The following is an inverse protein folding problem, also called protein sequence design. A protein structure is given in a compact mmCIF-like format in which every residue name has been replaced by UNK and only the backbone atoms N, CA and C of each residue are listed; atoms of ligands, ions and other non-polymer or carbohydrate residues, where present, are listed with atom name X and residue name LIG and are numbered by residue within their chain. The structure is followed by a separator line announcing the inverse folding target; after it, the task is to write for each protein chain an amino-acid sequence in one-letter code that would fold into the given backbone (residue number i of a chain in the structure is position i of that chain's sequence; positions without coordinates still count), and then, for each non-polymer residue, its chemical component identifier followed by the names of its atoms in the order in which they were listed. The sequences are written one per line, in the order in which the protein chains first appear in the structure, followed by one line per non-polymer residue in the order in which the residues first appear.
data_IF_439375101150
#
_entry.id   IF_439375101150
#
_cell.length_a   1.000
_cell.length_b   1.000
_cell.length_c   1.000
_cell.angle_alpha   90.00
_cell.angle_beta   90.00
_cell.angle_gamma   90.00
#
_symmetry.space_group_name_H-M   'P 1'
#
loop_
_entity.id
_entity.type
_entity.pdbx_description
1 polymer ?
#
# COMPACT_ATOMS: atom_id res chain seq x y z
N UNK A 1 14.69 -60.21 3.31
CA UNK A 1 14.07 -60.63 4.99
C UNK A 1 14.42 -62.31 4.41
N UNK A 2 15.24 -62.82 4.94
CA UNK A 2 15.52 -64.74 5.40
C UNK A 2 13.92 -64.64 5.90
N UNK A 3 12.79 -65.54 5.60
CA UNK A 3 11.74 -65.59 5.68
C UNK A 3 12.22 -67.33 7.15
N UNK A 4 12.35 -66.76 8.09
CA UNK A 4 12.50 -67.94 9.39
C UNK A 4 11.35 -68.58 9.33
N UNK A 5 11.53 -70.00 8.82
CA UNK A 5 10.45 -70.53 8.66
C UNK A 5 9.78 -70.86 9.94
N UNK A 6 8.68 -70.66 9.43
CA UNK A 6 7.41 -70.44 10.49
C UNK A 6 7.24 -72.41 10.89
N UNK A 7 7.58 -72.57 11.99
CA UNK A 7 7.89 -73.67 12.86
C UNK A 7 6.37 -74.08 13.23
N UNK A 8 5.85 -75.29 12.50
CA UNK A 8 4.83 -75.83 12.70
C UNK A 8 3.79 -76.03 14.11
N UNK A 9 4.56 -75.96 15.09
CA UNK A 9 4.29 -75.34 16.64
C UNK A 9 3.81 -74.09 17.05
N UNK A 10 4.19 -73.13 15.72
CA UNK A 10 3.81 -72.06 16.46
C UNK A 10 2.48 -71.35 15.33
N UNK A 11 1.98 -72.12 14.82
CA UNK A 11 1.04 -72.15 14.17
C UNK A 11 -0.64 -72.54 15.17
N UNK A 12 -0.21 -73.14 16.37
CA UNK A 12 -0.95 -73.99 17.37
C UNK A 12 -0.58 -72.60 18.66
N UNK A 13 0.54 -72.48 19.30
CA UNK A 13 0.51 -71.59 20.40
C UNK A 13 1.16 -70.04 19.73
N UNK A 14 0.52 -69.51 18.38
CA UNK A 14 0.52 -68.03 18.69
C UNK A 14 -0.81 -67.71 18.96
N UNK A 15 -1.79 -68.30 18.95
CA UNK A 15 -3.13 -67.81 19.82
C UNK A 15 -3.34 -67.62 21.03
N UNK A 16 -1.89 -68.25 21.60
CA UNK A 16 -1.90 -68.08 23.14
C UNK A 16 -0.88 -66.73 23.83
N UNK A 17 -1.20 -65.96 24.43
CA UNK A 17 -0.30 -64.95 25.27
C UNK A 17 0.36 -65.33 25.77
N UNK A 18 1.26 -64.56 26.05
CA UNK A 18 2.63 -64.66 26.49
C UNK A 18 1.99 -65.31 27.70
N UNK A 19 1.22 -64.78 28.79
CA UNK A 19 0.57 -65.46 29.80
C UNK A 19 -0.03 -66.76 29.93
N UNK A 20 -0.19 -66.84 28.38
CA UNK A 20 -1.08 -68.38 28.83
C UNK A 20 0.16 -69.38 28.44
N UNK A 21 1.41 -68.78 27.40
CA UNK A 21 2.84 -69.64 27.03
C UNK A 21 3.23 -69.93 28.71
N UNK A 22 3.44 -69.04 29.33
CA UNK A 22 3.80 -69.25 30.49
C UNK A 22 3.21 -70.18 31.51
N UNK A 23 2.32 -70.04 31.72
CA UNK A 23 0.76 -70.71 32.10
C UNK A 23 0.80 -72.38 32.05
N UNK A 24 1.06 -72.38 30.30
CA UNK A 24 1.43 -73.96 29.78
C UNK A 24 2.55 -74.52 30.53
N UNK A 25 3.82 -73.70 30.56
CA UNK A 25 5.00 -73.98 30.76
C UNK A 25 4.49 -74.40 32.49
N UNK A 26 4.43 -73.46 33.02
CA UNK A 26 4.05 -73.86 34.16
C UNK A 26 2.98 -75.10 34.98
N UNK A 27 2.11 -75.67 34.44
CA UNK A 27 1.19 -76.45 34.42
C UNK A 27 2.43 -77.93 33.94
N UNK A 28 2.58 -77.47 32.73
CA UNK A 28 3.56 -78.78 32.67
C UNK A 28 4.51 -79.02 33.57
N UNK A 29 5.58 -78.43 33.77
CA UNK A 29 6.36 -78.32 35.63
C UNK A 29 5.70 -78.85 36.27
N UNK A 30 4.54 -78.39 36.57
CA UNK A 30 3.78 -78.41 37.72
C UNK A 30 3.37 -80.61 37.80
N UNK A 31 2.98 -80.57 36.45
CA UNK A 31 2.66 -81.96 36.17
C UNK A 31 3.76 -83.00 36.08
N UNK A 32 5.01 -82.89 35.51
CA UNK A 32 5.99 -83.28 35.53
C UNK A 32 6.01 -83.64 37.08
N UNK A 33 6.34 -82.92 38.23
CA UNK A 33 6.53 -83.18 39.26
C UNK A 33 5.42 -84.09 40.09
N UNK A 34 4.81 -83.71 39.64
CA UNK A 34 3.40 -84.69 40.25
C UNK A 34 3.47 -86.36 39.78
N UNK A 35 3.94 -86.39 38.56
CA UNK A 35 4.32 -87.39 37.20
C UNK A 35 5.58 -88.30 38.39
N UNK A 36 6.47 -87.72 38.29
CA UNK A 36 7.92 -88.32 39.66
C UNK A 36 7.15 -88.85 40.56
N UNK A 37 6.67 -88.26 40.98
CA UNK A 37 5.83 -88.36 42.60
C UNK A 37 5.40 -89.51 42.96
N UNK A 38 4.58 -89.81 41.94
CA UNK A 38 3.87 -91.12 41.44
C UNK A 38 4.65 -92.59 41.18
N UNK A 39 5.79 -92.31 40.18
CA UNK A 39 6.70 -92.77 40.35
C UNK A 39 7.18 -93.09 41.23
N UNK A 40 8.06 -92.39 42.12
CA UNK A 40 9.13 -92.65 43.12
C UNK A 40 8.04 -93.85 44.18
N UNK A 41 6.63 -93.22 44.34
CA UNK A 41 5.75 -93.76 45.06
C UNK A 41 5.98 -95.38 44.88
N UNK A 42 5.48 -95.62 43.25
CA UNK A 42 5.14 -97.07 42.66
C UNK A 42 6.37 -97.27 42.94
N UNK A 43 7.88 -97.12 42.80
CA UNK A 43 9.00 -97.97 42.71
C UNK A 43 9.69 -97.62 44.38
N UNK A 44 9.09 -97.03 45.30
CA UNK A 44 8.70 -97.40 46.61
C UNK A 44 8.35 -98.31 47.43
N UNK A 45 6.79 -98.42 46.99
CA UNK A 45 5.51 -99.45 47.11
C UNK A 45 6.55 -101.16 46.75
N UNK A 46 6.95 -101.10 45.47
CA UNK A 46 7.55 -102.25 44.68
C UNK A 46 8.35 -102.57 46.21
N UNK A 47 9.56 -101.47 46.53
CA UNK A 47 10.47 -102.23 46.98
C UNK A 47 10.22 -102.98 48.01
N UNK A 48 9.18 -102.59 49.33
CA UNK A 48 8.93 -102.64 50.11
C UNK A 48 8.00 -103.83 49.85
N UNK A 49 7.96 -104.62 48.80
CA UNK A 49 6.98 -105.55 48.57
C UNK A 49 7.98 -106.69 48.43
N UNK A 50 9.43 -106.20 47.57
CA UNK A 50 9.81 -107.40 47.67
C UNK A 50 10.81 -107.74 48.63
N UNK A 51 10.69 -106.94 49.27
CA UNK A 51 11.69 -106.93 50.81
C UNK A 51 10.55 -107.87 51.80
N UNK A 52 10.02 -107.76 51.87
CA UNK A 52 8.26 -108.40 52.34
C UNK A 52 8.52 -110.06 51.71
N UNK A 53 8.60 -110.04 50.33
CA UNK A 53 8.47 -111.48 49.99
C UNK A 53 10.07 -112.30 50.28
N UNK A 54 11.34 -110.93 49.85
CA UNK A 54 12.08 -112.01 50.49
C UNK A 54 12.30 -112.55 51.88
N UNK A 55 11.89 -111.65 52.76
CA UNK A 55 12.01 -112.29 54.21
C UNK A 55 10.68 -112.82 54.45
N UNK A 56 9.68 -113.34 54.10
CA UNK A 56 8.98 -114.53 54.47
C UNK A 56 10.12 -115.56 53.00
N UNK A 57 10.16 -115.51 52.26
CA UNK A 57 11.32 -116.58 51.57
C UNK A 57 12.34 -117.39 52.63
N UNK A 58 13.24 -115.74 52.87
CA UNK A 58 13.94 -116.61 54.19
C UNK A 58 13.32 -117.01 55.83
N UNK A 59 12.21 -116.33 55.97
CA UNK A 59 11.76 -117.07 57.12
C UNK A 59 11.27 -118.53 56.98
N UNK A 60 10.87 -118.71 55.70
CA UNK A 60 10.32 -120.26 55.30
C UNK A 60 11.61 -121.05 54.97
N UNK A 61 12.55 -120.64 54.42
CA UNK A 61 13.81 -121.46 54.40
C UNK A 61 14.54 -121.80 55.67
N UNK A 62 14.07 -121.14 56.90
CA UNK A 62 14.95 -121.13 57.88
C UNK A 62 13.94 -122.29 58.78
N UNK A 63 12.64 -121.93 58.50
CA UNK A 63 11.35 -122.98 59.27
C UNK A 63 11.58 -124.17 58.28
N UNK A 64 11.85 -124.42 57.06
CA UNK A 64 11.96 -125.63 56.25
C UNK A 64 13.20 -126.28 56.59
N UNK A 65 14.17 -126.10 57.08
CA UNK A 65 15.76 -126.49 57.30
C UNK A 65 15.62 -127.30 58.72
N UNK A 66 14.50 -126.64 59.62
CA UNK A 66 14.79 -127.10 61.13
C UNK A 66 13.92 -128.28 61.39
N UNK A 67 12.75 -128.63 59.82
CA UNK A 67 11.61 -129.60 60.54
C UNK A 67 10.72 -129.08 61.31
N UNK A 68 10.32 -127.97 61.23
CA UNK A 68 9.29 -127.28 62.49
C UNK A 68 8.48 -127.58 61.92
N UNK A 69 7.39 -128.67 62.86
CA UNK A 69 6.10 -128.77 62.34
C UNK A 69 4.81 -127.49 62.72
N UNK A 70 3.90 -127.39 61.98
CA UNK A 70 3.17 -126.16 61.50
C UNK A 70 2.32 -125.40 62.73
N UNK A 71 2.24 -126.65 63.52
CA UNK A 71 1.80 -125.68 64.92
C UNK A 71 3.27 -125.39 65.79
N UNK A 72 4.20 -125.78 65.52
CA UNK A 72 5.39 -124.83 66.43
C UNK A 72 5.68 -123.79 65.33
N UNK A 73 5.84 -123.15 64.14
CA UNK A 73 6.20 -122.59 63.49
C UNK A 73 5.14 -121.29 63.56
N UNK A 74 3.45 -121.78 64.16
CA UNK A 74 2.73 -120.83 63.90
C UNK A 74 3.31 -120.37 65.55
N UNK A 75 3.52 -120.84 66.38
CA UNK A 75 3.87 -120.02 67.82
C UNK A 75 5.04 -119.63 67.71
N UNK A 76 6.15 -119.56 67.48
CA UNK A 76 7.46 -118.77 67.18
C UNK A 76 7.42 -117.46 66.16
N UNK A 77 6.67 -117.93 65.14
CA UNK A 77 5.96 -116.28 64.47
C UNK A 77 5.24 -115.71 65.08
N UNK A 78 4.14 -116.57 66.05
CA UNK A 78 3.20 -115.16 66.91
C UNK A 78 4.07 -114.85 68.06
N UNK A 79 5.12 -115.53 68.45
CA UNK A 79 5.85 -114.58 69.39
C UNK A 79 6.95 -113.47 68.60
N UNK A 80 6.90 -113.20 67.54
CA UNK A 80 7.53 -112.12 67.02
C UNK A 80 6.79 -111.16 67.29
N UNK A 81 5.27 -111.04 67.44
CA UNK A 81 4.07 -109.83 67.28
C UNK A 81 3.29 -109.96 65.86
N UNK A 82 3.91 -110.62 65.16
CA UNK A 82 3.93 -110.85 63.68
C UNK A 82 2.62 -112.44 63.20
N UNK A 83 1.12 -111.82 62.61
CA UNK A 83 0.34 -112.78 62.25
C UNK A 83 0.55 -113.58 61.04
N UNK A 84 1.27 -114.81 61.59
CA UNK A 84 1.26 -115.93 60.36
C UNK A 84 0.41 -116.60 59.66
N UNK A 85 0.20 -116.64 58.26
CA UNK A 85 -1.08 -117.43 57.86
C UNK A 85 -0.27 -118.13 56.72
N UNK A 86 -1.08 -119.33 56.79
CA UNK A 86 -0.64 -120.62 56.06
C UNK A 86 -0.92 -120.80 54.64
N UNK A 87 -0.40 -120.92 53.64
CA UNK A 87 -0.88 -120.91 52.18
C UNK A 87 -0.43 -121.65 51.54
N UNK A 88 -0.83 -122.79 51.36
CA UNK A 88 -0.37 -123.68 50.19
C UNK A 88 1.07 -124.66 50.86
N UNK A 89 1.85 -124.96 52.05
CA UNK A 89 2.94 -125.18 52.68
C UNK A 89 3.64 -123.93 52.88
N UNK A 90 3.50 -123.03 52.87
CA UNK A 90 4.26 -121.33 52.44
C UNK A 90 3.16 -120.53 53.56
N UNK A 91 4.43 -120.47 54.73
CA UNK A 91 4.65 -119.08 55.87
C UNK A 91 4.19 -118.02 55.06
N UNK A 92 3.09 -117.34 54.98
CA UNK A 92 3.02 -115.91 54.68
C UNK A 92 2.68 -115.09 55.80
N UNK A 93 3.85 -114.08 55.61
CA UNK A 93 3.36 -112.98 56.75
C UNK A 93 2.73 -111.49 56.27
N UNK A 94 1.76 -111.70 57.92
CA UNK A 94 0.94 -110.24 57.27
C UNK A 94 1.04 -109.16 58.39
N UNK A 95 2.13 -108.84 58.51
CA UNK A 95 2.56 -107.50 59.72
C UNK A 95 3.48 -106.08 58.87
N UNK A 96 2.85 -105.16 58.98
CA UNK A 96 3.33 -103.83 58.99
C UNK A 96 4.50 -103.54 59.75
N UNK A 97 5.80 -104.82 59.86
CA UNK A 97 6.44 -104.21 60.57
C UNK A 97 7.76 -103.16 59.83
N UNK A 98 7.89 -102.37 59.91
CA UNK A 98 9.26 -101.50 59.16
C UNK A 98 10.88 -102.33 59.24
N UNK A 99 10.98 -102.83 57.87
CA UNK A 99 12.10 -103.56 57.60
C UNK A 99 13.53 -102.48 57.46
N UNK A 100 13.76 -102.59 58.37
CA UNK A 100 15.68 -102.16 58.13
C UNK A 100 16.59 -102.82 56.71
N UNK A 101 15.91 -102.21 55.27
CA UNK A 101 16.65 -102.49 54.33
C UNK A 101 17.94 -102.43 54.32
N UNK A 102 18.81 -103.72 54.32
CA UNK A 102 20.12 -103.77 53.54
C UNK A 102 19.95 -104.32 52.20
N UNK A 103 20.67 -103.19 51.64
CA UNK A 103 21.07 -104.06 50.09
C UNK A 103 19.78 -104.45 49.02
N UNK A 104 18.58 -103.83 49.09
CA UNK A 104 17.45 -103.33 48.16
C UNK A 104 17.89 -102.17 46.95
N UNK A 105 18.63 -101.60 46.27
CA UNK A 105 19.06 -100.40 45.39
C UNK A 105 17.38 -99.76 44.91
N UNK A 106 16.60 -99.02 45.63
CA UNK A 106 15.79 -98.16 45.14
C UNK A 106 15.75 -98.09 43.60
N UNK A 107 16.71 -97.67 43.05
CA UNK A 107 16.39 -97.78 41.46
C UNK A 107 16.83 -98.98 40.76
N UNK A 108 16.41 -100.35 41.30
CA UNK A 108 16.43 -101.60 41.03
C UNK A 108 15.18 -101.54 40.91
N UNK A 109 13.97 -101.03 41.44
CA UNK A 109 12.44 -101.09 41.62
C UNK A 109 11.53 -99.98 40.53
N UNK A 110 12.38 -99.25 39.73
CA UNK A 110 11.97 -98.42 38.87
C UNK A 110 11.39 -99.48 37.65
N UNK A 111 10.24 -99.44 37.39
CA UNK A 111 9.66 -100.28 36.16
C UNK A 111 10.89 -99.47 34.96
N UNK A 112 11.30 -100.03 33.24
CA UNK A 112 11.83 -99.45 32.52
C UNK A 112 10.58 -98.40 32.22
N UNK A 113 9.42 -99.23 31.81
CA UNK A 113 8.51 -97.60 31.62
C UNK A 113 8.04 -96.28 32.67
N UNK A 114 8.17 -96.59 33.74
CA UNK A 114 8.37 -95.59 34.60
C UNK A 114 9.60 -94.10 34.47
N UNK A 115 10.65 -95.05 33.53
CA UNK A 115 12.14 -94.30 33.21
C UNK A 115 11.69 -93.41 32.24
N UNK A 116 10.81 -94.33 31.16
CA UNK A 116 11.08 -93.82 29.99
C UNK A 116 10.27 -92.72 29.86
N UNK A 117 8.79 -93.24 30.40
CA UNK A 117 7.83 -91.81 30.92
C UNK A 117 8.75 -90.36 31.40
N UNK A 118 9.08 -90.56 32.87
CA UNK A 118 10.33 -89.62 33.15
C UNK A 118 10.91 -89.00 32.29
N UNK A 119 11.79 -89.76 31.26
CA UNK A 119 12.55 -88.86 30.44
C UNK A 119 11.92 -88.32 29.35
N UNK A 120 10.95 -88.94 29.04
CA UNK A 120 9.87 -88.49 27.81
C UNK A 120 9.54 -86.94 28.60
N UNK A 121 8.95 -86.80 29.58
CA UNK A 121 8.11 -85.64 30.03
C UNK A 121 9.44 -84.34 30.56
N UNK A 122 10.85 -85.28 30.67
CA UNK A 122 11.90 -84.40 30.79
C UNK A 122 12.17 -83.27 29.76
N UNK A 123 12.58 -84.44 28.32
CA UNK A 123 12.56 -84.15 27.25
C UNK A 123 11.64 -83.01 26.76
N UNK A 124 10.51 -83.20 26.75
CA UNK A 124 9.25 -82.24 26.50
C UNK A 124 9.34 -81.05 27.32
N UNK A 125 9.40 -80.90 28.88
CA UNK A 125 9.64 -79.71 29.20
C UNK A 125 10.83 -78.80 28.73
N UNK A 126 11.87 -79.46 28.27
CA UNK A 126 13.33 -78.83 27.51
C UNK A 126 12.91 -78.49 26.36
N UNK A 127 11.89 -79.24 25.37
CA UNK A 127 11.69 -78.65 24.09
C UNK A 127 10.71 -77.44 24.33
N UNK A 128 9.79 -77.68 24.92
CA UNK A 128 8.80 -76.55 25.66
C UNK A 128 9.49 -75.04 25.96
N UNK A 129 10.62 -75.21 26.79
CA UNK A 129 10.99 -74.24 27.19
C UNK A 129 11.74 -73.71 26.09
N UNK A 130 12.61 -74.19 25.77
CA UNK A 130 13.64 -73.95 24.32
C UNK A 130 12.61 -73.22 23.22
N UNK A 131 11.38 -73.76 23.13
CA UNK A 131 10.38 -73.08 22.34
C UNK A 131 10.09 -71.65 22.77
N UNK A 132 9.68 -71.46 23.87
CA UNK A 132 9.02 -70.46 24.43
C UNK A 132 10.19 -69.19 24.76
N UNK A 133 11.75 -69.85 24.92
CA UNK A 133 12.55 -68.60 24.80
C UNK A 133 13.39 -68.36 23.35
N UNK A 134 13.23 -69.23 22.53
CA UNK A 134 13.42 -69.32 20.99
C UNK A 134 12.34 -68.05 20.50
N UNK A 135 10.95 -68.15 20.43
CA UNK A 135 9.63 -67.32 20.60
C UNK A 135 10.10 -66.01 20.83
N UNK A 136 10.07 -65.51 22.05
CA UNK A 136 10.41 -64.41 22.98
C UNK A 136 11.92 -63.56 22.47
N UNK A 137 12.83 -64.30 22.44
CA UNK A 137 14.23 -64.01 21.67
C UNK A 137 13.68 -63.29 20.48
N UNK A 138 12.96 -64.15 19.75
CA UNK A 138 12.90 -63.70 17.67
C UNK A 138 12.35 -63.00 18.42
N UNK A 139 10.87 -62.58 18.70
CA UNK A 139 10.01 -61.66 18.64
C UNK A 139 10.69 -60.24 18.91
N UNK A 140 11.62 -60.25 20.45
CA UNK A 140 12.29 -59.22 21.03
C UNK A 140 13.31 -58.33 20.04
N UNK A 141 14.02 -59.63 19.74
CA UNK A 141 14.95 -58.88 18.55
C UNK A 141 14.51 -58.43 17.37
N UNK A 142 13.05 -58.68 16.51
CA UNK A 142 12.85 -58.15 15.32
C UNK A 142 12.05 -56.49 16.14
N UNK A 143 11.35 -56.52 17.60
CA UNK A 143 11.33 -55.22 17.84
C UNK A 143 12.19 -54.19 17.93
N UNK A 144 13.00 -54.84 19.20
CA UNK A 144 14.38 -53.84 19.00
C UNK A 144 15.56 -53.18 17.77
N UNK A 145 15.08 -54.15 16.88
CA UNK A 145 15.69 -53.90 15.43
C UNK A 145 14.73 -52.75 14.73
N UNK A 146 13.33 -52.61 15.06
CA UNK A 146 12.58 -51.94 14.54
C UNK A 146 12.63 -50.46 15.16
N UNK A 147 12.88 -50.48 16.28
CA UNK A 147 12.98 -49.77 17.12
C UNK A 147 14.26 -49.05 17.33
N UNK A 148 15.92 -49.73 16.27
CA UNK A 148 16.88 -48.67 15.90
C UNK A 148 16.87 -48.36 14.94
N UNK A 149 16.24 -48.86 14.13
CA UNK A 149 15.94 -48.50 12.52
C UNK A 149 14.66 -46.69 12.67
N UNK A 150 14.05 -47.11 13.62
CA UNK A 150 13.00 -46.09 14.15
C UNK A 150 14.32 -44.86 14.50
N UNK A 151 15.20 -45.06 15.61
CA UNK A 151 16.01 -44.16 16.05
C UNK A 151 16.81 -43.86 14.68
N UNK A 152 17.54 -44.71 14.07
CA UNK A 152 18.10 -44.12 13.40
C UNK A 152 17.84 -43.58 11.78
N UNK A 153 16.60 -42.84 12.26
CA UNK A 153 16.07 -41.65 11.00
C UNK A 153 14.67 -42.90 10.15
N UNK A 154 14.98 -43.85 9.92
CA UNK A 154 14.28 -44.63 8.93
C UNK A 154 12.67 -44.56 9.36
N UNK A 155 11.93 -44.07 9.24
CA UNK A 155 10.54 -43.99 9.42
C UNK A 155 9.64 -44.40 8.16
N UNK A 156 10.62 -45.64 7.19
CA UNK A 156 10.02 -46.08 6.55
C UNK A 156 9.59 -47.63 6.88
N UNK A 157 10.15 -48.03 7.51
CA UNK A 157 10.20 -49.50 7.90
C UNK A 157 8.69 -50.05 8.93
N UNK A 158 8.05 -51.14 8.46
CA UNK A 158 6.37 -51.32 9.27
C UNK A 158 7.12 -52.90 9.74
N UNK A 159 6.71 -52.98 10.48
CA UNK A 159 6.62 -54.31 11.38
C UNK A 159 5.69 -55.45 10.82
N UNK A 160 4.64 -54.92 10.28
CA UNK A 160 3.32 -55.55 9.92
C UNK A 160 3.51 -57.00 10.39
N UNK A 161 3.23 -57.41 11.84
CA UNK A 161 2.65 -57.85 12.13
C UNK A 161 1.37 -58.45 11.95
N UNK A 162 0.84 -59.61 12.21
CA UNK A 162 -0.71 -60.48 12.27
C UNK A 162 -1.37 -59.85 13.15
N UNK A 163 -2.65 -59.27 13.39
CA UNK A 163 -3.52 -58.86 14.27
C UNK A 163 -3.61 -60.56 14.81
N UNK A 164 -3.02 -60.54 16.09
CA UNK A 164 -3.20 -61.65 17.05
C UNK A 164 -3.22 -61.32 18.73
N UNK A 165 -4.40 -62.22 19.64
CA UNK A 165 -4.07 -62.15 20.51
C UNK A 165 -2.67 -62.55 21.40
N UNK A 166 -1.35 -61.88 21.05
CA UNK A 166 -0.57 -61.79 21.96
C UNK A 166 -0.21 -60.51 21.97
N UNK A 167 0.43 -60.09 23.43
CA UNK A 167 1.19 -59.01 23.43
C UNK A 167 1.88 -58.11 22.58
N UNK A 168 3.02 -59.01 21.85
CA UNK A 168 4.21 -59.17 20.67
C UNK A 168 3.20 -58.29 19.25
N UNK A 169 1.82 -58.76 19.01
CA UNK A 169 1.56 -58.23 18.03
C UNK A 169 0.79 -57.12 18.34
N UNK A 170 0.67 -56.16 19.56
CA UNK A 170 -0.20 -55.05 20.00
C UNK A 170 1.15 -54.17 19.90
N UNK A 171 2.28 -54.66 20.42
CA UNK A 171 3.77 -53.71 20.63
C UNK A 171 3.61 -53.05 19.00
N UNK A 172 4.09 -54.00 18.15
CA UNK A 172 4.54 -54.11 16.64
C UNK A 172 2.96 -53.16 15.69
N UNK A 173 2.07 -53.39 16.38
CA UNK A 173 1.20 -52.59 15.46
C UNK A 173 1.10 -50.94 16.48
N UNK A 174 1.50 -50.58 17.60
CA UNK A 174 1.95 -49.48 17.91
C UNK A 174 2.64 -48.95 17.50
N UNK A 175 3.73 -49.82 17.13
CA UNK A 175 5.57 -49.02 16.79
C UNK A 175 4.98 -48.88 15.30
N UNK A 176 4.13 -49.37 14.43
CA UNK A 176 3.85 -48.86 13.21
C UNK A 176 3.10 -47.38 13.15
N UNK A 177 2.30 -47.88 14.26
CA UNK A 177 1.20 -46.22 14.79
C UNK A 177 2.37 -45.12 14.76
N UNK A 178 3.31 -45.64 15.56
CA UNK A 178 4.49 -44.14 15.97
C UNK A 178 4.98 -43.50 14.83
N UNK A 179 5.62 -44.62 14.14
CA UNK A 179 6.30 -44.67 12.93
C UNK A 179 5.31 -43.22 11.67
N UNK A 180 4.57 -43.79 11.76
CA UNK A 180 3.27 -43.35 10.84
C UNK A 180 2.97 -41.89 11.16
N UNK A 181 2.77 -41.74 12.48
CA UNK A 181 2.73 -40.42 13.01
C UNK A 181 4.12 -39.74 12.93
N UNK A 182 5.23 -40.00 13.24
CA UNK A 182 6.52 -39.62 13.44
C UNK A 182 6.47 -39.03 11.28
N UNK A 183 6.40 -40.03 10.68
CA UNK A 183 6.35 -39.74 9.19
C UNK A 183 5.58 -38.55 8.59
N UNK A 184 4.48 -38.65 9.33
CA UNK A 184 3.20 -37.39 8.84
C UNK A 184 3.92 -36.27 9.26
N UNK A 185 4.73 -36.13 10.43
CA UNK A 185 5.12 -35.04 11.47
C UNK A 185 6.11 -34.64 10.43
N UNK A 186 7.02 -35.30 9.91
CA UNK A 186 8.32 -34.97 9.53
C UNK A 186 7.98 -34.47 7.97
N UNK A 187 6.71 -34.66 7.12
CA UNK A 187 6.75 -34.66 6.10
C UNK A 187 5.41 -33.05 5.78
N UNK A 188 4.83 -32.82 7.06
CA UNK A 188 4.27 -31.77 7.37
C UNK A 188 5.40 -30.61 7.97
N UNK A 189 6.47 -30.54 8.09
CA UNK A 189 7.30 -30.05 8.87
C UNK A 189 8.31 -29.65 7.77
N UNK A 190 8.58 -30.54 6.54
CA UNK A 190 9.24 -30.23 5.44
C UNK A 190 8.73 -29.43 4.59
N UNK A 191 7.09 -29.93 4.32
CA UNK A 191 5.90 -28.59 3.60
C UNK A 191 6.21 -27.45 4.33
N UNK A 192 5.93 -27.58 5.21
CA UNK A 192 5.89 -25.86 6.02
C UNK A 192 7.25 -24.92 5.63
N UNK A 193 8.39 -25.72 6.26
CA UNK A 193 9.82 -24.95 5.81
C UNK A 193 9.90 -24.76 4.11
N UNK A 194 9.71 -25.48 3.29
CA UNK A 194 9.94 -25.54 2.09
C UNK A 194 8.45 -23.95 1.64
N UNK A 195 7.00 -24.04 2.00
CA UNK A 195 6.52 -22.67 2.15
C UNK A 195 6.80 -21.32 2.57
N UNK A 196 7.41 -21.90 4.24
CA UNK A 196 8.04 -20.68 4.41
C UNK A 196 9.33 -20.08 3.70
N UNK A 197 9.91 -20.94 3.06
CA UNK A 197 11.64 -20.82 2.35
C UNK A 197 10.45 -19.37 0.79
N UNK A 198 9.51 -19.80 0.37
CA UNK A 198 8.98 -19.86 -0.76
C UNK A 198 8.69 -17.87 -0.29
N UNK A 199 7.47 -17.99 0.77
CA UNK A 199 6.84 -16.76 1.26
C UNK A 199 7.94 -15.86 1.30
N UNK A 200 9.20 -16.33 2.10
CA UNK A 200 10.24 -15.34 2.49
C UNK A 200 10.93 -14.49 1.06
N UNK A 201 11.18 -15.44 0.30
CA UNK A 201 11.80 -14.97 -1.20
C UNK A 201 10.63 -13.97 -1.96
N UNK A 202 9.32 -14.14 -1.72
CA UNK A 202 8.37 -13.28 -2.16
C UNK A 202 8.07 -12.07 -1.60
N UNK A 203 8.96 -12.31 -0.15
CA UNK A 203 8.55 -11.06 0.54
C UNK A 203 9.42 -10.27 0.38
N UNK A 204 10.80 -11.03 0.36
CA UNK A 204 12.20 -10.29 -0.41
C UNK A 204 11.46 -9.35 -1.31
N UNK A 205 11.37 -10.27 -2.60
CA UNK A 205 11.49 -9.34 -3.87
C UNK A 205 10.23 -8.05 -3.79
N UNK A 206 9.06 -8.24 -3.09
CA UNK A 206 8.54 -7.24 -2.94
C UNK A 206 9.11 -6.54 -1.75
N UNK A 207 10.15 -6.51 -0.91
CA UNK A 207 10.58 -5.29 -0.23
C UNK A 207 11.23 -4.42 -0.79
N UNK A 208 11.92 -5.13 -1.79
CA UNK A 208 13.07 -4.42 -3.04
C UNK A 208 12.50 -3.64 -3.92
N UNK A 209 11.56 -4.03 -4.47
CA UNK A 209 10.18 -3.36 -4.96
C UNK A 209 9.58 -2.02 -4.09
N UNK A 210 9.28 -2.32 -2.91
CA UNK A 210 9.17 -1.09 -2.26
C UNK A 210 10.30 0.07 -1.85
N UNK A 211 11.12 -0.71 -2.00
CA UNK A 211 12.40 0.18 -1.63
C UNK A 211 12.40 1.19 -3.15
N UNK A 212 12.63 0.70 -4.01
CA UNK A 212 12.75 1.48 -5.36
C UNK A 212 11.52 2.85 -5.76
N UNK A 213 10.33 1.74 -5.12
CA UNK A 213 8.87 2.65 -5.18
C UNK A 213 9.04 3.78 -4.00
N UNK A 214 9.99 3.49 -2.97
CA UNK A 214 9.92 4.98 -2.19
C UNK A 214 11.01 5.73 -2.45
N UNK A 215 12.00 5.35 -3.24
CA UNK A 215 12.99 5.90 -3.38
C UNK A 215 12.41 6.92 -5.09
N UNK A 216 11.98 6.05 -5.64
CA UNK A 216 11.64 7.08 -6.79
C UNK A 216 10.41 8.06 -6.09
N UNK A 217 9.42 7.99 -5.48
CA UNK A 217 8.74 8.92 -4.83
C UNK A 217 9.27 9.94 -3.92
N UNK A 218 10.63 9.41 -3.50
CA UNK A 218 11.57 10.62 -2.66
C UNK A 218 11.72 11.86 -3.81
N UNK A 219 12.22 11.33 -4.36
CA UNK A 219 12.76 11.91 -6.15
C UNK A 219 11.25 12.73 -6.79
N UNK A 220 10.57 12.12 -6.33
CA UNK A 220 9.72 13.03 -7.13
C UNK A 220 8.75 14.43 -6.18
N UNK A 221 9.25 13.71 -4.74
CA UNK A 221 8.21 15.02 -3.96
C UNK A 221 9.40 15.86 -3.77
N UNK A 222 10.88 16.05 -3.65
CA UNK A 222 11.84 17.25 -4.38
C UNK A 222 11.49 17.95 -5.15
N UNK A 223 11.11 17.04 -6.36
CA UNK A 223 10.87 18.23 -7.64
C UNK A 223 9.37 18.67 -7.21
N UNK A 224 9.09 17.89 -6.27
CA UNK A 224 7.29 19.02 -6.12
C UNK A 224 7.23 20.19 -5.06
N UNK A 225 8.15 19.75 -4.39
CA UNK A 225 9.07 20.82 -2.94
C UNK A 225 9.19 22.12 -4.27
N UNK A 226 9.99 21.68 -5.15
CA UNK A 226 10.82 22.74 -5.67
C UNK A 226 9.38 23.43 -6.69
N UNK A 227 8.86 22.70 -7.28
CA UNK A 227 7.71 23.67 -8.29
C UNK A 227 6.58 23.81 -7.12
N UNK A 228 6.49 23.87 -5.88
CA UNK A 228 5.88 24.31 -5.04
C UNK A 228 6.25 25.73 -4.37
N UNK A 229 7.63 25.94 -4.14
CA UNK A 229 8.65 27.02 -3.93
C UNK A 229 8.10 27.91 -5.36
N UNK A 230 8.86 27.43 -6.60
CA UNK A 230 8.85 28.66 -7.37
C UNK A 230 7.01 28.86 -7.57
N UNK A 231 6.29 28.34 -7.79
CA UNK A 231 4.80 28.70 -7.60
C UNK A 231 4.49 29.80 -6.88
N UNK A 232 5.08 29.54 -5.25
CA UNK A 232 4.63 30.49 -4.41
C UNK A 232 5.66 31.57 -5.07
N UNK A 233 6.61 31.54 -5.29
CA UNK A 233 7.38 32.61 -5.55
C UNK A 233 6.68 33.50 -7.00
N UNK A 234 6.15 32.86 -7.61
CA UNK A 234 5.51 33.24 -9.28
C UNK A 234 4.04 34.18 -8.69
N UNK A 235 3.49 33.49 -8.01
CA UNK A 235 2.18 33.87 -7.05
C UNK A 235 2.56 35.39 -6.10
N UNK A 236 3.31 35.48 -5.85
CA UNK A 236 4.54 36.91 -5.03
C UNK A 236 3.81 38.12 -5.89
N UNK A 237 5.27 37.60 -6.83
CA UNK A 237 4.90 38.42 -8.31
C UNK A 237 3.89 38.66 -9.00
N UNK A 238 2.96 38.08 -9.16
CA UNK A 238 1.11 38.32 -9.39
C UNK A 238 0.90 39.26 -8.53
N UNK A 239 0.47 39.33 -7.55
CA UNK A 239 0.65 40.25 -6.37
C UNK A 239 0.85 41.29 -6.27
N UNK A 240 2.26 41.19 -6.93
CA UNK A 240 3.12 42.46 -6.52
C UNK A 240 2.88 43.30 -8.01
N UNK A 241 2.85 42.89 -9.29
CA UNK A 241 2.39 43.24 -10.49
C UNK A 241 1.02 43.68 -10.33
N UNK A 242 0.14 43.33 -9.67
CA UNK A 242 -1.44 43.62 -9.66
C UNK A 242 -1.34 45.19 -8.94
N UNK A 243 -0.54 44.70 -7.91
CA UNK A 243 -0.21 46.68 -6.87
C UNK A 243 0.17 47.48 -7.54
N UNK A 244 1.04 46.91 -8.32
CA UNK A 244 1.99 47.94 -9.44
C UNK A 244 1.03 48.55 -10.55
N UNK A 245 0.40 48.10 -11.19
CA UNK A 245 -0.62 48.06 -11.98
C UNK A 245 -1.46 48.89 -11.68
N UNK A 246 -1.97 48.93 -10.77
CA UNK A 246 -2.66 49.51 -9.70
C UNK A 246 -2.48 50.86 -9.71
N UNK A 247 -1.41 51.10 -8.74
CA UNK A 247 -0.41 52.13 -8.93
C UNK A 247 -0.43 53.27 -10.29
N UNK A 248 -0.14 52.07 -11.22
CA UNK A 248 0.25 53.18 -12.66
C UNK A 248 -1.38 53.68 -12.89
N UNK A 249 -2.18 52.99 -12.99
CA UNK A 249 -3.72 53.36 -13.54
C UNK A 249 -4.30 54.40 -12.50
N UNK A 250 -4.00 54.58 -11.50
CA UNK A 250 -4.41 55.71 -10.66
C UNK A 250 -3.58 56.80 -11.32
N UNK A 251 -2.40 56.92 -11.14
CA UNK A 251 -1.54 58.10 -11.56
C UNK A 251 -2.30 58.46 -13.66
N UNK A 252 -2.54 57.23 -14.43
CA UNK A 252 -2.94 57.79 -15.47
C UNK A 252 -4.47 57.86 -15.12
N UNK A 253 -5.27 58.16 -14.70
CA UNK A 253 -6.68 58.40 -13.67
C UNK A 253 -6.52 59.84 -13.67
N UNK A 254 -5.47 60.47 -12.68
CA UNK A 254 -5.02 61.94 -12.28
C UNK A 254 -4.86 62.50 -13.58
N UNK A 255 -4.51 62.13 -14.41
CA UNK A 255 -3.67 62.77 -15.69
C UNK A 255 -4.67 63.07 -16.89
N UNK A 256 -5.73 61.88 -16.53
CA UNK A 256 -7.07 62.15 -17.29
C UNK A 256 -8.19 63.01 -16.62
N UNK A 257 -8.06 63.34 -15.34
CA UNK A 257 -8.40 64.39 -14.91
C UNK A 257 -7.80 65.81 -15.23
N UNK A 258 -6.66 66.09 -14.97
CA UNK A 258 -6.12 67.26 -15.46
C UNK A 258 -5.91 67.50 -17.06
N UNK A 259 -6.34 66.27 -18.05
CA UNK A 259 -6.73 66.65 -19.40
C UNK A 259 -7.98 66.89 -19.10
N UNK A 260 -8.71 66.91 -18.52
CA UNK A 260 -10.67 67.22 -18.56
C UNK A 260 -10.12 68.52 -18.12
N UNK A 261 -9.50 68.79 -16.86
CA UNK A 261 -9.30 70.38 -16.87
C UNK A 261 -9.04 71.20 -17.57
N UNK A 262 -8.13 70.97 -18.36
CA UNK A 262 -7.87 71.83 -19.23
C UNK A 262 -8.94 71.83 -20.69
N UNK A 263 -9.28 70.61 -21.06
CA UNK A 263 -10.44 70.88 -22.02
C UNK A 263 -11.46 71.71 -21.88
N UNK A 264 -11.87 71.97 -20.41
CA UNK A 264 -13.13 72.98 -19.83
C UNK A 264 -12.22 74.24 -19.68
N UNK A 265 -10.99 74.58 -19.85
CA UNK A 265 -10.35 75.73 -20.20
C UNK A 265 -10.38 76.25 -21.39
N UNK A 266 -9.91 75.10 -22.28
CA UNK A 266 -9.67 75.33 -23.76
C UNK A 266 -11.04 75.64 -24.19
N UNK A 267 -12.47 75.20 -23.52
CA UNK A 267 -13.85 75.28 -24.42
C UNK A 267 -14.32 76.58 -23.83
N UNK A 268 -14.04 77.36 -22.65
CA UNK A 268 -14.47 78.53 -22.58
C UNK A 268 -13.19 79.63 -22.76
N UNK A 269 -12.07 79.68 -23.36
CA UNK A 269 -11.38 80.36 -23.88
C UNK A 269 -11.76 80.41 -25.56
N UNK A 270 -12.96 79.20 -25.89
CA UNK A 270 -13.00 79.34 -27.26
C UNK A 270 -14.38 80.06 -27.66
N UNK A 271 -15.27 79.93 -26.19
CA UNK A 271 -16.74 80.91 -26.20
C UNK A 271 -16.42 81.59 -25.93
N UNK A 272 -15.21 82.37 -24.88
CA UNK A 272 -14.70 84.00 -25.20
C UNK A 272 -14.35 84.78 -26.92
N UNK A 273 -13.42 84.07 -27.51
CA UNK A 273 -13.04 84.32 -28.39
C UNK A 273 -14.43 84.59 -29.45
N UNK A 274 -15.03 83.53 -29.75
CA UNK A 274 -16.31 83.78 -30.54
C UNK A 274 -17.01 84.56 -30.00
N UNK A 275 -17.36 84.86 -29.11
CA UNK A 275 -18.11 86.11 -27.91
C UNK A 275 -17.07 87.82 -28.78
N UNK A 276 -15.81 87.54 -28.79
CA UNK A 276 -15.40 88.41 -29.28
C UNK A 276 -15.36 89.36 -30.98
N UNK A 277 -15.14 87.85 -31.37
CA UNK A 277 -15.21 87.69 -32.97
C UNK A 277 -16.64 88.48 -33.39
N UNK A 278 -17.62 87.68 -32.96
CA UNK A 278 -19.34 88.58 -32.63
C UNK A 278 -19.28 90.06 -32.40
N UNK A 279 -18.86 90.17 -31.47
CA UNK A 279 -18.82 91.96 -31.32
C UNK A 279 -18.19 92.44 -32.44
N UNK A 280 -17.02 91.87 -32.53
CA UNK A 280 -15.92 92.56 -34.16
C UNK A 280 -16.84 92.93 -35.12
N UNK A 281 -17.14 91.70 -35.17
CA UNK A 281 -18.38 92.01 -36.99
C UNK A 281 -19.35 92.35 -36.85
N UNK A 282 -19.89 92.96 -35.78
CA UNK A 282 -21.05 93.82 -35.07
C UNK A 282 -20.33 95.14 -35.51
N UNK A 283 -19.36 95.57 -35.05
CA UNK A 283 -18.52 96.70 -35.10
C UNK A 283 -18.10 96.63 -36.97
N UNK A 284 -17.40 95.88 -37.42
CA UNK A 284 -17.38 95.75 -38.99
C UNK A 284 -18.65 96.40 -39.62
N UNK A 285 -19.78 95.67 -39.54
CA UNK A 285 -21.01 96.07 -39.78
C UNK A 285 -21.67 97.44 -39.77
N UNK A 286 -21.55 97.94 -38.73
CA UNK A 286 -21.49 99.59 -38.38
C UNK A 286 -20.67 100.18 -39.30
N UNK A 287 -19.03 99.84 -39.64
CA UNK A 287 -18.09 100.03 -40.32
C UNK A 287 -18.79 100.64 -41.65
N UNK A 288 -19.29 99.09 -42.38
CA UNK A 288 -19.99 99.18 -43.96
C UNK A 288 -20.83 100.17 -43.73
N UNK A 289 -21.86 99.97 -43.14
CA UNK A 289 -23.28 101.13 -42.87
C UNK A 289 -22.76 102.82 -42.99
N UNK A 290 -21.81 103.20 -42.53
CA UNK A 290 -21.08 104.10 -41.99
C UNK A 290 -20.44 104.57 -43.21
N UNK A 291 -19.82 103.88 -44.10
CA UNK A 291 -18.89 103.96 -45.29
C UNK A 291 -19.94 103.81 -46.37
N UNK A 292 -21.24 103.67 -46.64
CA UNK A 292 -22.40 103.73 -47.71
C UNK A 292 -22.61 104.95 -47.55
N UNK A 293 -23.12 105.64 -46.51
CA UNK A 293 -23.25 106.48 -46.24
C UNK A 293 -22.39 107.72 -46.21
N UNK A 294 -21.16 107.91 -45.86
CA UNK A 294 -20.61 108.92 -46.64
C UNK A 294 -20.47 108.91 -48.05
N UNK A 295 -20.38 107.76 -48.39
CA UNK A 295 -20.18 107.25 -49.88
C UNK A 295 -21.83 108.49 -50.94
N UNK A 296 -22.66 108.43 -50.15
CA UNK A 296 -23.64 109.25 -50.76
C UNK A 296 -23.65 110.19 -49.91
N UNK A 297 -22.90 110.57 -49.59
CA UNK A 297 -22.99 112.56 -49.44
C UNK A 297 -21.87 112.73 -50.37
N UNK A 298 -20.51 112.28 -50.00
CA UNK A 298 -19.33 112.47 -51.25
C UNK A 298 -20.02 112.19 -52.90
N UNK A 299 -20.87 111.07 -53.24
CA UNK A 299 -22.16 111.47 -54.23
C UNK A 299 -22.50 112.42 -54.48
N UNK A 300 -23.25 113.19 -53.38
CA UNK A 300 -24.29 114.42 -53.52
C UNK A 300 -23.40 115.80 -53.34
N UNK A 301 -22.36 115.59 -52.97
CA UNK A 301 -21.30 116.75 -53.01
C UNK A 301 -20.53 117.09 -54.65
N UNK A 302 -20.05 115.54 -55.00
CA UNK A 302 -19.93 115.79 -56.64
C UNK A 302 -20.61 116.60 -57.19
N UNK A 303 -22.02 115.76 -57.45
CA UNK A 303 -23.13 116.31 -58.34
C UNK A 303 -23.19 117.77 -58.03
N UNK A 304 -22.97 118.29 -56.51
CA UNK A 304 -23.13 119.99 -56.52
C UNK A 304 -22.02 120.99 -56.78
N UNK A 305 -21.14 119.84 -56.84
CA UNK A 305 -20.06 120.57 -57.48
C UNK A 305 -19.90 120.65 -58.99
N UNK A 306 -20.17 119.54 -59.18
CA UNK A 306 -20.27 119.68 -60.99
C UNK A 306 -21.80 120.95 -61.09
N UNK A 307 -22.63 120.76 -60.94
CA UNK A 307 -23.61 121.90 -61.20
C UNK A 307 -22.84 123.37 -60.52
N UNK A 308 -21.97 123.53 -60.24
CA UNK A 308 -21.68 124.81 -59.60
C UNK A 308 -20.63 124.95 -60.54
N UNK A 309 -19.67 124.05 -60.84
CA UNK A 309 -18.83 124.31 -61.98
C UNK A 309 -19.57 124.68 -63.40
N UNK A 310 -20.67 124.17 -63.51
CA UNK A 310 -21.45 124.26 -64.77
C UNK A 310 -22.23 126.16 -64.41
N UNK A 311 -22.21 126.08 -63.30
CA UNK A 311 -23.04 127.64 -62.75
C UNK A 311 -21.90 128.70 -63.48
N UNK A 312 -20.94 128.49 -62.65
CA UNK A 312 -19.92 129.55 -63.00
C UNK A 312 -19.21 129.23 -63.83
N UNK A 313 -19.26 128.32 -65.07
CA UNK A 313 -18.99 128.21 -66.36
C UNK A 313 -20.07 129.31 -67.26
N UNK A 314 -21.41 128.76 -66.75
CA UNK A 314 -22.49 130.35 -67.32
C UNK A 314 -22.53 131.40 -67.11
N UNK A 315 -21.96 132.15 -65.93
CA UNK A 315 -22.04 133.30 -65.23
C UNK A 315 -19.95 133.47 -66.09
N UNK A 316 -19.34 133.03 -66.21
CA UNK A 316 -17.63 133.51 -66.81
C UNK A 316 -18.58 133.84 -68.49
N UNK A 317 -19.02 132.71 -68.85
CA UNK A 317 -19.66 133.35 -70.09
C UNK A 317 -20.61 134.72 -70.42
N UNK A 318 -21.26 134.84 -69.53
CA UNK A 318 -22.29 136.14 -69.61
C UNK A 318 -21.31 137.17 -69.16
N UNK A 319 -20.48 137.04 -68.12
CA UNK A 319 -19.34 138.28 -67.83
C UNK A 319 -18.34 138.81 -68.97
N UNK A 320 -18.27 137.90 -69.71
CA UNK A 320 -17.77 137.89 -70.92
C UNK A 320 -17.96 138.78 -72.23
N UNK A 321 -19.91 138.78 -72.09
CA UNK A 321 -20.63 138.89 -72.99
C UNK A 321 -21.09 140.73 -72.61
N UNK A 322 -20.68 140.42 -71.44
CA UNK A 322 -20.70 142.39 -71.02
C UNK A 322 -19.59 143.05 -70.92
N UNK A 323 -18.44 142.39 -71.75
CA UNK A 323 -17.00 143.41 -71.81
C UNK A 323 -16.60 143.87 -70.79
N UNK A 324 -16.30 145.27 -70.85
CA UNK A 324 -15.16 146.09 -69.70
C UNK A 324 -16.43 145.62 -68.57
N UNK A 325 -17.37 146.08 -68.29
CA UNK A 325 -18.32 145.89 -67.54
C UNK A 325 -18.51 144.56 -66.44
N UNK A 326 -17.98 143.54 -67.15
CA UNK A 326 -18.14 142.44 -66.42
C UNK A 326 -16.78 141.70 -65.75
N UNK A 327 -15.69 142.26 -66.05
CA UNK A 327 -14.61 141.86 -65.90
C UNK A 327 -14.44 141.32 -64.71
N UNK A 328 -15.04 142.28 -63.62
CA UNK A 328 -14.96 141.49 -61.77
C UNK A 328 -15.66 140.10 -61.56
N UNK A 329 -16.44 140.64 -62.52
CA UNK A 329 -17.89 139.14 -62.52
C UNK A 329 -16.75 138.08 -62.72
N UNK A 330 -16.26 138.00 -64.20
CA UNK A 330 -15.53 136.90 -64.90
C UNK A 330 -14.25 136.42 -63.82
N UNK A 331 -13.72 137.46 -62.92
CA UNK A 331 -12.45 136.46 -62.11
C UNK A 331 -12.87 136.33 -61.07
N UNK A 332 -14.30 136.63 -60.47
CA UNK A 332 -15.42 135.55 -59.39
C UNK A 332 -16.25 134.38 -60.23
N UNK A 333 -16.03 134.36 -61.37
CA UNK A 333 -16.75 132.96 -61.70
C UNK A 333 -15.91 132.02 -62.80
N UNK A 334 -14.87 132.24 -62.88
CA UNK A 334 -13.74 131.98 -63.07
C UNK A 334 -12.89 131.26 -61.40
N UNK A 335 -12.59 132.05 -60.52
CA UNK A 335 -12.36 131.46 -59.33
C UNK A 335 -13.40 129.99 -58.78
N UNK A 336 -15.02 130.61 -58.79
CA UNK A 336 -15.40 129.48 -58.56
C UNK A 336 -15.43 128.29 -59.25
N UNK A 337 -14.83 128.48 -60.82
CA UNK A 337 -15.14 127.30 -61.62
C UNK A 337 -14.12 126.52 -60.97
N UNK A 338 -12.64 127.52 -60.87
CA UNK A 338 -11.36 126.62 -60.47
C UNK A 338 -11.59 126.37 -58.69
N UNK A 339 -12.86 126.48 -57.31
CA UNK A 339 -12.91 126.09 -56.43
C UNK A 339 -14.13 124.64 -57.19
N UNK A 340 -14.97 124.78 -57.32
CA UNK A 340 -15.90 123.81 -58.17
C UNK A 340 -14.71 122.35 -58.70
N UNK A 341 -13.67 123.03 -59.46
CA UNK A 341 -12.80 121.78 -60.03
C UNK A 341 -12.41 121.02 -58.93
N UNK A 342 -11.37 121.88 -58.14
CA UNK A 342 -10.47 121.35 -57.09
C UNK A 342 -11.96 120.66 -56.03
N UNK A 343 -12.81 121.12 -55.96
CA UNK A 343 -14.10 120.33 -55.49
C UNK A 343 -14.41 118.89 -55.77
N UNK A 344 -14.55 118.79 -56.69
CA UNK A 344 -14.70 117.59 -58.23
C UNK A 344 -13.70 116.55 -57.52
N UNK A 345 -12.09 117.14 -57.44
CA UNK A 345 -10.90 116.26 -57.46
C UNK A 345 -11.02 115.26 -56.46
N UNK A 346 -10.99 116.18 -55.31
CA UNK A 346 -11.19 115.92 -53.98
C UNK A 346 -12.53 114.85 -53.77
N UNK A 347 -13.49 115.25 -54.27
CA UNK A 347 -14.57 113.92 -54.31
C UNK A 347 -14.42 112.71 -54.81
N UNK A 348 -13.59 113.13 -55.82
CA UNK A 348 -13.20 111.72 -56.50
C UNK A 348 -11.90 110.84 -55.83
N UNK A 349 -11.64 111.89 -55.32
CA UNK A 349 -10.15 111.01 -54.60
C UNK A 349 -11.26 110.27 -52.63
N UNK A 350 -12.05 110.87 -52.32
CA UNK A 350 -12.82 110.66 -51.23
C UNK A 350 -13.63 109.66 -52.00
N UNK A 351 -14.07 109.19 -52.53
CA UNK A 351 -15.04 108.08 -53.38
C UNK A 351 -13.93 106.82 -53.26
N UNK A 352 -13.11 107.04 -54.19
CA UNK A 352 -12.00 105.99 -54.16
C UNK A 352 -11.52 105.25 -52.69
N UNK A 353 -11.34 106.60 -51.88
CA UNK A 353 -10.73 105.91 -50.87
C UNK A 353 -11.93 105.06 -50.16
N UNK A 354 -13.31 105.62 -50.00
CA UNK A 354 -14.29 104.83 -49.90
C UNK A 354 -14.54 103.50 -50.34
N UNK A 355 -14.04 103.09 -51.84
CA UNK A 355 -14.42 101.97 -52.27
C UNK A 355 -13.64 101.03 -51.94
N UNK A 356 -11.88 101.53 -51.65
CA UNK A 356 -11.00 100.72 -50.79
C UNK A 356 -11.66 100.39 -49.41
N UNK A 357 -12.18 101.58 -48.25
CA UNK A 357 -12.72 101.18 -47.56
C UNK A 357 -14.04 99.84 -47.15
N UNK A 358 -15.01 100.19 -48.40
CA UNK A 358 -15.86 98.93 -48.50
C UNK A 358 -15.25 97.61 -48.77
N UNK A 359 -14.19 97.52 -49.97
CA UNK A 359 -13.33 96.49 -50.11
C UNK A 359 -13.06 95.43 -48.85
N UNK A 360 -12.17 96.39 -48.22
CA UNK A 360 -11.34 95.59 -47.09
C UNK A 360 -12.03 95.49 -46.01
N UNK A 361 -13.53 96.36 -45.55
CA UNK A 361 -14.34 95.77 -44.57
C UNK A 361 -15.02 94.59 -45.10
N UNK A 362 -15.69 94.17 -46.22
CA UNK A 362 -16.12 92.95 -46.80
C UNK A 362 -15.41 91.74 -46.78
N UNK A 363 -14.25 92.24 -46.85
CA UNK A 363 -13.01 90.84 -46.83
C UNK A 363 -12.84 90.90 -45.38
N UNK A 364 -12.41 91.85 -44.58
CA UNK A 364 -12.79 91.10 -42.75
C UNK A 364 -13.86 90.36 -42.16
N UNK A 365 -15.19 90.86 -43.11
CA UNK A 365 -16.38 90.19 -42.77
C UNK A 365 -16.24 88.59 -43.09
N UNK A 366 -15.65 88.68 -44.83
CA UNK A 366 -15.51 87.47 -44.28
C UNK A 366 -14.48 86.18 -43.64
N UNK A 367 -13.58 87.34 -43.58
CA UNK A 367 -12.44 86.30 -42.48
C UNK A 367 -13.03 86.10 -41.22
N UNK A 368 -13.72 87.35 -40.35
CA UNK A 368 -14.77 87.36 -39.44
C UNK A 368 -15.74 85.62 -39.07
N UNK A 369 -16.55 85.92 -39.92
CA UNK A 369 -17.01 84.63 -40.37
C UNK A 369 -16.84 82.97 -40.66
N UNK A 370 -15.59 82.91 -41.05
CA UNK A 370 -14.59 81.89 -41.47
C UNK A 370 -13.71 81.69 -40.08
N UNK A 371 -13.70 82.79 -39.28
CA UNK A 371 -12.88 82.60 -37.42
C UNK A 371 -14.26 82.03 -36.56
N UNK A 372 -15.47 81.96 -36.68
CA UNK A 372 -16.82 82.04 -36.25
C UNK A 372 -16.46 80.33 -36.34
N UNK A 373 -16.90 80.26 -37.75
CA UNK A 373 -17.20 78.09 -38.46
C UNK A 373 -16.08 77.22 -37.73
N UNK A 374 -14.65 78.10 -37.38
CA UNK A 374 -13.34 77.43 -37.38
C UNK A 374 -13.84 77.47 -35.31
N UNK A 375 -14.06 78.24 -34.77
CA UNK A 375 -14.36 78.47 -33.43
C UNK A 375 -15.60 77.07 -32.76
N UNK A 376 -16.48 76.94 -33.96
CA UNK A 376 -17.76 76.17 -33.42
C UNK A 376 -17.34 74.57 -33.81
N UNK A 377 -16.39 74.51 -35.14
CA UNK A 377 -15.98 73.37 -34.95
C UNK A 377 -14.66 72.93 -33.96
N UNK A 378 -13.95 73.68 -33.52
CA UNK A 378 -13.00 73.71 -32.33
C UNK A 378 -13.98 73.26 -31.20
N UNK A 379 -14.82 73.90 -31.21
CA UNK A 379 -16.00 73.15 -29.61
C UNK A 379 -16.18 71.98 -30.01
N UNK A 380 -16.98 71.75 -31.00
CA UNK A 380 -17.15 70.02 -31.21
C UNK A 380 -16.19 69.79 -31.41
N UNK A 381 -15.11 69.72 -31.31
CA UNK A 381 -13.61 68.97 -31.47
C UNK A 381 -13.50 68.80 -29.70
N UNK A 382 -13.65 69.79 -29.03
CA UNK A 382 -12.72 69.52 -27.68
C UNK A 382 -14.16 68.95 -26.48
N UNK A 383 -15.53 68.95 -27.05
CA UNK A 383 -16.82 68.30 -26.24
C UNK A 383 -16.56 66.77 -27.22
N UNK A 384 -15.96 66.48 -27.82
CA UNK A 384 -15.65 64.88 -27.88
C UNK A 384 -14.66 64.67 -27.73
N UNK A 385 -13.54 65.18 -27.23
CA UNK A 385 -12.03 64.61 -26.50
C UNK A 385 -12.80 64.58 -25.01
N UNK A 386 -13.73 65.78 -24.44
CA UNK A 386 -14.05 65.25 -22.97
C UNK A 386 -14.44 64.39 -23.28
N UNK A 387 -15.71 63.60 -23.62
CA UNK A 387 -15.85 62.12 -24.06
C UNK A 387 -15.60 61.24 -23.31
N UNK A 388 -14.19 61.30 -24.72
CA UNK A 388 -13.16 60.31 -25.09
C UNK A 388 -12.15 60.47 -23.45
N UNK A 389 -11.97 61.51 -22.62
CA UNK A 389 -11.25 61.54 -22.03
C UNK A 389 -12.15 60.83 -20.51
N UNK A 390 -13.70 60.86 -20.66
CA UNK A 390 -14.57 60.22 -19.39
C UNK A 390 -14.32 58.58 -20.06
N UNK A 391 -14.68 58.30 -20.86
CA UNK A 391 -14.22 56.54 -21.11
C UNK A 391 -12.62 56.19 -20.91
N UNK A 392 -11.97 57.07 -20.90
CA UNK A 392 -10.76 56.71 -19.99
C UNK A 392 -10.53 56.46 -18.82
N UNK A 393 -11.43 57.58 -17.98
CA UNK A 393 -11.26 57.72 -16.64
C UNK A 393 -11.66 56.25 -16.00
N UNK A 394 -12.99 55.98 -16.70
CA UNK A 394 -13.84 54.50 -16.49
C UNK A 394 -13.45 53.59 -16.46
N UNK A 395 -12.50 53.78 -17.52
CA UNK A 395 -11.53 52.54 -17.90
C UNK A 395 -10.59 52.05 -17.16
N UNK A 396 -9.92 53.46 -16.61
CA UNK A 396 -8.96 53.14 -15.85
C UNK A 396 -9.67 52.40 -14.19
N UNK A 397 -10.55 53.10 -13.82
CA UNK A 397 -11.32 52.71 -12.37
C UNK A 397 -11.52 51.52 -12.82
N UNK A 398 -12.34 50.76 -13.77
CA UNK A 398 -12.18 49.06 -13.66
C UNK A 398 -11.09 48.34 -14.08
N UNK A 399 -9.88 48.95 -14.68
CA UNK A 399 -8.44 48.26 -14.48
C UNK A 399 -8.35 48.23 -13.20
N UNK A 400 -8.30 49.37 -11.85
CA UNK A 400 -7.94 49.32 -10.80
C UNK A 400 -8.76 48.54 -10.11
N UNK A 401 -10.24 47.89 -10.00
CA UNK A 401 -10.97 46.85 -9.46
C UNK A 401 -10.50 45.81 -9.96
N UNK A 402 -10.09 45.39 -10.77
CA UNK A 402 -9.49 44.10 -11.09
C UNK A 402 -8.33 44.09 -10.51
N UNK A 403 -6.93 45.16 -10.83
CA UNK A 403 -5.93 44.31 -10.32
C UNK A 403 -6.28 44.28 -8.89
N UNK A 404 -7.33 45.10 -7.72
CA UNK A 404 -7.53 44.38 -6.28
C UNK A 404 -7.83 43.19 -6.49
N UNK A 405 -8.71 42.67 -7.13
CA UNK A 405 -9.10 41.37 -7.59
C UNK A 405 -7.97 40.50 -7.70
N UNK A 406 -6.98 40.80 -8.69
CA UNK A 406 -5.95 39.84 -8.60
C UNK A 406 -4.93 39.42 -7.70
N UNK A 407 -5.10 40.85 -7.14
CA UNK A 407 -4.38 40.97 -5.97
C UNK A 407 -4.45 39.93 -4.71
N UNK A 408 -5.79 40.28 -4.10
CA UNK A 408 -7.03 39.28 -3.52
C UNK A 408 -6.71 37.62 -3.95
N UNK A 409 -6.91 37.47 -4.92
CA UNK A 409 -7.04 35.89 -5.68
C UNK A 409 -5.46 35.52 -5.49
N UNK A 410 -4.67 36.06 -6.17
CA UNK A 410 -2.76 35.58 -5.83
C UNK A 410 -2.48 35.51 -4.44
N UNK A 411 -2.83 36.32 -3.16
CA UNK A 411 -2.86 36.28 -1.65
C UNK A 411 -3.78 34.86 -1.35
N UNK A 412 -5.19 34.58 -1.73
CA UNK A 412 -5.29 33.53 -1.83
C UNK A 412 -4.73 32.19 -1.98
N UNK A 413 -4.40 32.47 -3.41
CA UNK A 413 -3.63 31.15 -3.95
C UNK A 413 -2.01 30.89 -3.07
N UNK A 414 -1.46 32.00 -2.72
CA UNK A 414 -0.46 31.72 -1.90
C UNK A 414 -0.81 31.12 -0.46
N UNK A 415 -1.93 31.19 -0.12
CA UNK A 415 -2.27 30.50 1.26
C UNK A 415 -2.35 28.74 0.65
N UNK A 416 -2.65 28.55 -0.42
CA UNK A 416 -2.81 27.42 -1.22
C UNK A 416 -1.69 26.94 -1.39
N UNK A 417 -1.01 27.35 -2.02
CA UNK A 417 0.64 27.20 -1.96
C UNK A 417 1.04 26.49 -0.93
N UNK A 418 1.64 27.63 0.01
CA UNK A 418 1.79 27.12 1.29
C UNK A 418 1.18 25.50 2.18
N UNK A 419 -0.29 25.54 2.23
CA UNK A 419 -0.72 24.48 2.54
C UNK A 419 -0.39 23.09 1.63
N UNK A 420 0.06 23.09 0.36
CA UNK A 420 0.69 22.07 -0.47
C UNK A 420 1.76 21.66 0.04
N UNK A 421 3.10 22.97 0.62
CA UNK A 421 4.44 22.97 1.12
C UNK A 421 3.92 22.17 2.22
N UNK A 422 3.15 22.28 2.73
CA UNK A 422 3.24 21.36 4.29
C UNK A 422 2.84 20.42 3.86
N UNK A 423 1.51 19.95 3.16
CA UNK A 423 1.59 18.39 2.74
C UNK A 423 2.89 17.63 2.00
N UNK A 424 3.22 18.66 1.19
CA UNK A 424 4.78 17.91 0.68
C UNK A 424 5.56 17.19 1.63
N UNK A 425 5.74 17.89 2.75
CA UNK A 425 6.81 17.65 3.66
C UNK A 425 6.16 17.08 4.17
N UNK A 426 4.89 16.59 4.95
CA UNK A 426 3.99 15.64 5.61
C UNK A 426 4.30 14.21 4.81
N UNK A 427 4.10 14.12 3.18
CA UNK A 427 4.29 13.04 2.40
C UNK A 427 5.82 12.60 2.35
N UNK A 428 6.75 13.76 2.42
CA UNK A 428 8.42 12.76 2.91
C UNK A 428 8.66 12.23 3.66
N UNK A 429 8.18 12.72 5.06
CA UNK A 429 8.11 11.71 6.25
C UNK A 429 7.39 10.51 6.15
N UNK A 430 6.41 10.34 5.72
CA UNK A 430 5.77 9.47 5.50
C UNK A 430 6.41 8.16 4.85
N UNK A 431 7.23 8.46 3.84
CA UNK A 431 7.98 7.77 2.57
C UNK A 431 9.22 7.64 3.84
N UNK A 432 9.35 8.44 4.21
CA UNK A 432 10.36 8.02 5.46
C UNK A 432 10.12 6.45 6.12
N UNK A 433 9.30 6.57 6.92
CA UNK A 433 9.00 5.87 7.64
C UNK A 433 8.38 4.54 6.66
N UNK A 434 8.10 4.72 5.42
CA UNK A 434 7.83 3.20 4.91
C UNK A 434 9.25 2.97 4.27
N UNK A 435 10.22 3.56 3.94
CA UNK A 435 11.55 3.12 3.90
C UNK A 435 12.13 2.45 5.33
N UNK A 436 12.35 3.22 6.49
CA UNK A 436 12.39 2.01 7.60
C UNK A 436 11.60 1.01 7.91
N UNK A 437 9.82 0.64 7.73
CA UNK A 437 9.52 -0.68 7.55
C UNK A 437 9.86 -1.63 6.67
N UNK A 438 10.73 -1.11 5.67
CA UNK A 438 10.78 -2.11 4.48
C UNK A 438 12.05 -2.52 4.96
N UNK A 439 12.88 -1.84 5.53
CA UNK A 439 14.36 -1.95 6.29
C UNK A 439 14.28 -2.98 7.26
N UNK A 440 12.89 -3.18 7.59
CA UNK A 440 12.65 -3.98 8.99
C UNK A 440 12.42 -5.21 8.38
N UNK A 441 11.19 -4.99 7.15
CA UNK A 441 10.61 -5.86 6.68
C UNK A 441 11.44 -7.01 6.27
N UNK A 442 12.91 -6.77 5.49
CA UNK A 442 14.00 -7.33 5.06
C UNK A 442 14.87 -7.97 6.22
N UNK A 443 15.08 -7.31 7.10
CA UNK A 443 15.83 -8.44 8.18
C UNK A 443 14.66 -9.19 8.78
N UNK A 444 12.97 -9.36 8.77
CA UNK A 444 12.37 -9.83 9.32
C UNK A 444 12.19 -11.70 7.75
N UNK A 445 12.21 -11.39 6.77
CA UNK A 445 12.54 -12.54 5.64
C UNK A 445 13.54 -12.69 5.89
N UNK A 446 14.90 -12.10 6.05
CA UNK A 446 16.12 -13.13 6.88
C UNK A 446 16.23 -14.03 7.95
N UNK A 447 15.09 -13.62 8.96
CA UNK A 447 15.76 -14.49 9.78
C UNK A 447 14.09 -15.51 9.32
N UNK A 448 13.25 -15.43 8.72
CA UNK A 448 12.44 -16.30 7.82
C UNK A 448 13.26 -17.39 7.52
N UNK A 449 13.85 -17.35 6.46
CA UNK A 449 14.77 -18.16 5.79
C UNK A 449 15.90 -18.54 6.83
N UNK A 450 16.38 -18.23 7.68
CA UNK A 450 17.00 -18.74 8.91
C UNK A 450 16.34 -19.59 9.82
N UNK A 451 15.21 -19.16 9.90
CA UNK A 451 13.96 -20.37 10.73
C UNK A 451 13.96 -21.54 9.87
N UNK A 452 13.32 -21.39 8.22
CA UNK A 452 13.02 -22.22 7.38
C UNK A 452 14.32 -23.52 7.34
N UNK A 453 15.28 -22.56 7.41
CA UNK A 453 16.05 -23.35 6.70
C UNK A 453 16.86 -24.44 8.15
N UNK A 454 16.48 -23.93 9.41
CA UNK A 454 16.89 -24.86 10.42
C UNK A 454 15.69 -25.83 10.65
N UNK A 455 14.63 -25.68 10.42
CA UNK A 455 13.60 -26.61 10.23
C UNK A 455 14.04 -27.59 9.60
N UNK A 456 14.41 -27.30 8.44
CA UNK A 456 14.82 -28.14 7.69
C UNK A 456 15.70 -29.16 7.48
N UNK A 457 16.53 -28.71 8.27
CA UNK A 457 18.46 -29.45 9.06
C UNK A 457 17.50 -30.35 10.27
N UNK A 458 16.61 -30.26 11.04
CA UNK A 458 16.33 -30.96 11.90
C UNK A 458 15.72 -32.38 11.59
N UNK A 459 15.33 -32.09 10.31
CA UNK A 459 14.51 -33.31 9.44
C UNK A 459 15.15 -34.00 8.16
N UNK A 460 16.18 -33.58 8.45
CA UNK A 460 16.69 -33.58 6.69
C UNK A 460 17.79 -35.24 7.00
N UNK A 461 17.72 -35.53 8.80
CA UNK A 461 18.28 -36.95 8.31
C UNK A 461 16.89 -37.98 9.01
N UNK A 462 15.80 -37.63 8.76
CA UNK A 462 14.60 -38.22 9.14
C UNK A 462 14.25 -39.33 7.68
N UNK A 463 14.34 -40.49 7.09
CA UNK A 463 13.80 -40.77 6.11
C UNK A 463 12.50 -41.09 6.07
N UNK A 464 11.28 -40.28 5.05
CA UNK A 464 9.61 -40.61 5.10
C UNK A 464 9.56 -41.74 3.79
N UNK A 465 10.28 -41.43 2.87
CA UNK A 465 10.40 -42.28 1.73
C UNK A 465 10.96 -42.99 0.86
#
# INVERSE_FOLDING_TARGET
MKETPFRWIDQYLIRLSLKGKFHFLYVFMFSLTIATGVVFHSASTSQMADVQDKHSAALNAVLSHYDVSADEAASIIAATGVKATQSNNKWGQSSQTTYQVLDSSFWSHMSASSLSIMAALFILGLMASHYVSSFIGGAMYTMNTALQRMLDGDLTSRMNFFPVRDEFSIIATTVDNVADREQSLVKAIKNASNLMGQLSADLGHRSTESENLSTEQRTYLDSLASATEEMAGSIRDVATHAEQTSGEIMVAGEASEQSRQQVNQTLHAIQALSAEIEAASKAVSSLEQNSNEIGSMVSTISAISEQTNLLALNAAIEAARAGEQGRGFAVVADEVRTLAGRTQQATVEIQRMIQDLESNTAHLRGVMQGTVDNAAASESLMKNIDLEIGHISERSQRITDRSTEIATAANQQGSVAGTISSDVERVRQQAWQVSEMIQQTAKDVTDLQKQSTSLTSLVDGLRTE
#
